data_IF_753176587388
#
_entry.id   IF_753176587388
#
_cell.length_a   1.000
_cell.length_b   1.000
_cell.length_c   1.000
_cell.angle_alpha   90.00
_cell.angle_beta   90.00
_cell.angle_gamma   90.00
#
_symmetry.space_group_name_H-M   'P 1'
#
loop_
_entity.id
_entity.type
_entity.pdbx_description
1 polymer ?
#
# COMPACT_ATOMS: atom_id res chain seq x y z
N UNK A 1 16.17 -6.50 -85.06
CA UNK A 1 15.88 -5.85 -84.22
C UNK A 1 15.13 -6.41 -83.03
N UNK A 2 15.77 -6.31 -81.54
CA UNK A 2 15.37 -7.51 -81.04
C UNK A 2 13.87 -6.71 -79.99
N UNK A 3 13.19 -7.49 -80.41
CA UNK A 3 12.45 -7.32 -78.84
C UNK A 3 12.01 -7.47 -77.87
N UNK A 4 12.63 -6.20 -76.35
CA UNK A 4 12.52 -6.76 -74.95
C UNK A 4 11.35 -6.71 -74.37
N UNK A 5 10.74 -7.70 -73.81
CA UNK A 5 9.35 -8.14 -73.13
C UNK A 5 9.97 -8.28 -71.73
N UNK A 6 9.43 -7.11 -71.03
CA UNK A 6 9.62 -6.77 -69.87
C UNK A 6 8.55 -7.34 -68.95
N UNK A 7 8.48 -8.72 -68.27
CA UNK A 7 7.48 -8.96 -67.38
C UNK A 7 7.40 -8.65 -66.01
N UNK A 8 6.93 -7.49 -65.99
CA UNK A 8 6.62 -7.12 -64.35
C UNK A 8 5.90 -8.24 -63.36
N UNK A 9 6.54 -9.10 -62.84
CA UNK A 9 6.59 -9.69 -61.60
C UNK A 9 5.74 -8.99 -60.13
N UNK A 10 4.30 -8.66 -60.27
CA UNK A 10 3.71 -8.39 -59.09
C UNK A 10 3.51 -9.40 -57.97
N UNK A 11 4.73 -9.88 -56.80
CA UNK A 11 4.36 -10.15 -56.09
C UNK A 11 3.88 -9.81 -54.85
N UNK A 12 2.30 -10.23 -54.84
CA UNK A 12 1.27 -9.53 -54.29
C UNK A 12 1.44 -10.08 -52.82
N UNK A 13 1.92 -9.53 -51.64
CA UNK A 13 2.46 -9.99 -50.25
C UNK A 13 0.89 -9.80 -49.70
N UNK A 14 0.16 -11.21 -49.03
CA UNK A 14 -0.71 -11.08 -48.59
C UNK A 14 -0.46 -10.79 -46.74
N UNK A 15 -0.64 -9.10 -46.13
CA UNK A 15 -0.21 -9.38 -44.95
C UNK A 15 -2.17 -9.98 -44.09
N UNK A 16 -1.39 -11.31 -43.74
CA UNK A 16 -2.60 -11.47 -42.91
C UNK A 16 -2.11 -10.99 -41.52
N UNK A 17 -3.24 -10.26 -40.89
CA UNK A 17 -3.46 -9.29 -40.08
C UNK A 17 -4.50 -10.38 -38.79
N UNK A 18 -3.30 -11.20 -38.56
CA UNK A 18 -3.64 -11.83 -37.19
C UNK A 18 -4.26 -11.00 -35.85
N UNK A 19 -5.71 -11.77 -35.61
CA UNK A 19 -6.12 -11.02 -34.31
C UNK A 19 -5.02 -10.91 -32.73
N UNK A 20 -5.07 -9.82 -32.69
CA UNK A 20 -4.34 -9.56 -31.64
C UNK A 20 -5.58 -9.90 -30.31
N UNK A 21 -5.40 -11.04 -29.81
CA UNK A 21 -6.26 -11.43 -29.03
C UNK A 21 -5.98 -10.61 -27.57
N UNK A 22 -6.49 -9.34 -27.03
CA UNK A 22 -6.39 -8.86 -26.07
C UNK A 22 -6.71 -9.96 -24.85
N UNK A 23 -5.38 -10.62 -24.65
CA UNK A 23 -5.47 -11.31 -23.10
C UNK A 23 -6.28 -10.33 -22.08
N UNK A 24 -7.42 -10.64 -21.93
CA UNK A 24 -7.99 -10.82 -20.24
C UNK A 24 -6.93 -11.00 -19.35
N UNK A 25 -6.47 -9.84 -18.82
CA UNK A 25 -5.26 -10.08 -17.39
C UNK A 25 -6.37 -10.78 -16.52
N UNK A 26 -5.62 -11.76 -16.26
CA UNK A 26 -6.25 -12.32 -14.98
C UNK A 26 -7.02 -11.33 -13.49
N UNK A 27 -7.79 -11.32 -13.19
CA UNK A 27 -8.03 -10.17 -11.91
C UNK A 27 -7.03 -10.96 -10.89
N UNK A 28 -5.46 -10.34 -10.72
CA UNK A 28 -4.89 -10.69 -9.93
C UNK A 28 -5.62 -10.57 -8.56
N UNK A 29 -5.50 -11.42 -7.55
CA UNK A 29 -6.83 -11.47 -6.08
C UNK A 29 -6.01 -10.50 -5.61
N UNK A 30 -6.43 -9.97 -5.04
CA UNK A 30 -6.01 -8.73 -3.99
C UNK A 30 -5.49 -9.42 -2.68
N UNK A 31 -4.33 -8.93 -2.18
CA UNK A 31 -3.64 -9.72 -0.85
C UNK A 31 -4.45 -9.45 0.23
N UNK A 32 -4.61 -9.99 1.35
CA UNK A 32 -5.14 -9.72 2.59
C UNK A 32 -3.90 -8.61 2.89
N UNK A 33 -5.24 -7.52 3.99
CA UNK A 33 -3.69 -6.95 4.67
C UNK A 33 -4.28 -6.19 6.13
N UNK A 34 -3.04 -6.84 6.95
CA UNK A 34 -2.96 -6.87 8.43
C UNK A 34 -2.67 -5.78 8.57
N UNK A 35 -3.08 -4.61 9.04
CA UNK A 35 -2.14 -3.84 9.84
C UNK A 35 -2.51 -3.83 11.63
N UNK A 36 -1.07 -3.83 12.21
CA UNK A 36 -0.75 -3.78 13.29
C UNK A 36 -0.24 -2.97 13.91
N UNK A 37 -0.61 -2.21 14.95
CA UNK A 37 0.14 -0.81 16.01
C UNK A 37 0.36 -1.41 17.24
N UNK A 38 1.03 -0.98 17.45
CA UNK A 38 1.45 -1.23 19.17
C UNK A 38 1.16 -0.04 19.89
N UNK A 39 1.28 -0.30 20.78
CA UNK A 39 0.82 0.95 21.89
C UNK A 39 1.89 0.91 22.65
N UNK A 40 2.34 2.28 22.80
CA UNK A 40 3.59 2.32 23.68
C UNK A 40 5.17 1.45 23.85
N UNK A 41 5.14 1.07 22.43
CA UNK A 41 6.16 0.40 22.12
C UNK A 41 7.50 0.92 21.59
N UNK A 42 8.51 0.68 22.15
CA UNK A 42 10.02 1.56 21.89
C UNK A 42 10.54 0.76 20.76
N UNK A 43 11.66 1.34 20.11
CA UNK A 43 12.26 0.60 19.30
C UNK A 43 12.95 -0.43 19.62
N UNK A 44 13.24 -0.32 20.69
CA UNK A 44 14.58 -1.28 21.23
C UNK A 44 13.36 -2.30 21.87
N UNK A 45 12.08 -2.48 22.37
CA UNK A 45 11.59 -3.34 23.12
C UNK A 45 11.06 -4.90 22.21
N UNK A 46 11.30 -4.69 20.75
CA UNK A 46 11.54 -6.08 19.92
C UNK A 46 12.84 -7.09 20.12
N UNK A 47 12.99 -8.11 20.02
CA UNK A 47 14.27 -8.44 20.17
C UNK A 47 14.64 -8.65 18.36
N UNK A 48 14.05 -8.27 17.39
CA UNK A 48 14.41 -7.91 15.76
C UNK A 48 15.06 -6.47 15.90
N UNK A 49 14.70 -5.35 17.04
CA UNK A 49 15.28 -4.14 17.10
C UNK A 49 16.77 -4.04 18.44
N UNK A 50 16.99 -5.29 18.96
CA UNK A 50 18.06 -5.40 19.98
C UNK A 50 17.66 -5.57 21.57
N UNK A 51 15.86 -5.96 21.59
CA UNK A 51 15.86 -6.29 22.81
C UNK A 51 16.67 -7.48 23.80
N UNK A 52 17.49 -7.21 24.63
CA UNK A 52 18.10 -8.53 25.48
C UNK A 52 17.26 -9.09 26.04
N UNK A 53 15.97 -8.49 26.75
CA UNK A 53 15.45 -8.80 28.45
C UNK A 53 14.15 -9.92 27.68
N UNK A 54 13.48 -9.14 26.61
CA UNK A 54 12.61 -9.68 26.15
C UNK A 54 12.71 -10.55 24.47
N UNK A 55 11.99 -11.53 24.56
CA UNK A 55 12.18 -12.72 23.36
C UNK A 55 10.86 -12.57 22.69
N UNK A 56 10.64 -12.01 21.20
CA UNK A 56 9.46 -11.41 20.03
C UNK A 56 9.44 -12.26 18.82
N UNK A 57 9.58 -13.55 18.99
CA UNK A 57 9.93 -14.59 18.09
C UNK A 57 9.46 -14.55 17.04
N UNK A 58 8.26 -14.63 17.30
CA UNK A 58 7.00 -14.41 16.09
C UNK A 58 7.47 -12.84 15.16
N UNK A 59 8.02 -11.56 15.66
CA UNK A 59 7.89 -10.49 15.57
C UNK A 59 9.00 -10.49 14.48
N UNK A 60 10.35 -11.06 15.44
CA UNK A 60 11.35 -11.41 14.36
C UNK A 60 11.51 -12.68 12.99
N UNK A 61 10.48 -13.35 13.16
CA UNK A 61 10.29 -14.17 11.92
C UNK A 61 10.04 -13.43 10.82
N UNK A 62 8.57 -12.54 11.33
CA UNK A 62 8.33 -11.53 10.40
C UNK A 62 9.02 -10.41 9.71
N UNK A 63 9.83 -10.30 10.78
CA UNK A 63 11.02 -9.03 10.26
C UNK A 63 12.29 -9.65 9.31
N UNK A 64 12.69 -11.08 9.30
CA UNK A 64 13.54 -11.91 8.53
C UNK A 64 12.74 -12.07 7.49
N UNK A 65 11.64 -12.37 7.38
CA UNK A 65 10.92 -12.64 6.03
C UNK A 65 10.46 -11.57 5.09
N UNK A 66 10.24 -10.40 5.96
CA UNK A 66 10.06 -9.30 4.93
C UNK A 66 11.02 -7.68 4.75
N UNK A 67 10.53 -6.54 5.41
CA UNK A 67 10.92 -5.62 5.14
C UNK A 67 11.04 -5.11 6.56
N UNK A 68 12.31 -4.51 7.38
CA UNK A 68 12.19 -4.32 8.50
C UNK A 68 13.21 -2.64 8.32
N UNK A 69 12.40 -1.66 8.42
CA UNK A 69 12.48 -0.64 8.71
C UNK A 69 13.73 0.24 10.19
N UNK A 70 15.10 0.69 9.67
CA UNK A 70 15.59 0.66 10.53
C UNK A 70 15.96 2.23 11.26
N UNK A 71 14.96 2.95 10.34
CA UNK A 71 14.93 4.68 10.89
C UNK A 71 13.66 4.84 10.05
N UNK A 72 12.73 3.99 10.67
CA UNK A 72 10.98 4.82 10.40
C UNK A 72 10.76 5.61 11.96
N UNK A 73 9.96 6.70 11.87
CA UNK A 73 9.51 7.22 13.28
C UNK A 73 7.84 7.31 12.65
N UNK A 74 7.23 7.44 13.88
CA UNK A 74 6.07 7.64 14.46
C UNK A 74 6.02 9.60 14.18
N UNK A 75 4.25 9.22 13.60
CA UNK A 75 4.49 11.51 13.09
C UNK A 75 3.80 12.32 14.63
N UNK A 76 3.77 11.25 15.31
CA UNK A 76 3.65 11.97 16.73
C UNK A 76 4.09 11.01 17.83
N UNK A 77 4.57 11.47 19.09
CA UNK A 77 5.26 10.56 20.25
C UNK A 77 3.93 9.94 21.17
N UNK A 78 2.72 10.65 20.64
CA UNK A 78 1.32 9.99 21.39
C UNK A 78 0.13 9.83 20.30
N UNK A 79 -0.51 8.98 21.48
CA UNK A 79 -1.36 7.81 20.79
C UNK A 79 -2.66 8.90 19.71
N UNK A 80 -3.49 9.64 20.40
CA UNK A 80 -4.40 9.94 19.10
C UNK A 80 -3.64 11.05 18.24
N UNK A 81 -2.93 12.19 18.40
CA UNK A 81 -2.32 11.92 16.90
C UNK A 81 -1.32 11.54 15.90
N UNK A 82 -0.69 10.20 16.88
CA UNK A 82 -0.24 9.21 15.74
C UNK A 82 -1.24 8.68 15.10
N UNK A 83 -2.18 8.09 15.81
CA UNK A 83 -3.64 7.13 14.84
C UNK A 83 -4.28 8.72 14.35
N UNK A 84 -4.75 9.44 14.43
CA UNK A 84 -5.07 10.37 14.00
C UNK A 84 -4.62 10.27 12.46
N UNK A 85 -3.07 10.61 12.51
CA UNK A 85 -2.50 10.50 11.22
C UNK A 85 -2.57 9.52 10.39
N UNK A 86 -2.11 8.48 10.98
CA UNK A 86 -2.16 7.10 10.50
C UNK A 86 -3.32 6.95 9.75
N UNK A 87 -4.50 7.04 9.84
CA UNK A 87 -5.75 6.58 9.75
C UNK A 87 -6.44 8.00 8.37
N UNK A 88 -6.07 9.03 9.01
CA UNK A 88 -6.56 10.20 7.71
C UNK A 88 -5.01 10.22 6.42
N UNK A 89 -4.42 10.04 6.97
CA UNK A 89 -2.80 10.56 5.72
C UNK A 89 -2.37 12.00 6.37
N UNK A 90 -3.06 12.76 7.46
CA UNK A 90 -3.01 14.25 8.04
C UNK A 90 -2.07 14.32 8.77
N UNK A 91 -1.24 14.87 8.79
CA UNK A 91 -0.42 15.54 10.60
C UNK A 91 -1.29 16.01 10.84
N UNK A 92 -1.37 15.39 12.30
CA UNK A 92 -2.00 15.67 13.07
C UNK A 92 -2.44 17.30 14.15
N UNK A 93 -0.71 17.84 13.78
CA UNK A 93 -0.07 19.35 14.14
C UNK A 93 -0.62 20.44 13.36
N UNK A 94 -1.72 20.15 11.96
CA UNK A 94 -2.27 21.03 10.79
C UNK A 94 -3.72 21.23 11.43
N UNK A 95 -4.17 20.86 12.92
CA UNK A 95 -5.37 20.87 13.11
C UNK A 95 -5.18 20.92 14.81
N UNK A 96 -5.74 22.03 15.70
CA UNK A 96 -5.95 22.29 17.14
C UNK A 96 -6.61 21.79 18.19
N UNK A 97 -7.03 20.49 17.41
CA UNK A 97 -8.51 19.63 17.88
C UNK A 97 -7.93 18.32 17.95
N UNK A 98 -6.69 18.08 17.69
CA UNK A 98 -5.80 16.13 17.29
C UNK A 98 -5.10 16.21 18.31
N UNK A 99 -4.82 17.03 19.89
CA UNK A 99 -4.09 16.58 20.85
C UNK A 99 -4.10 15.10 21.17
N UNK A 100 -3.57 15.12 22.53
CA UNK A 100 -4.16 13.30 23.69
C UNK A 100 -5.86 13.98 23.47
N UNK A 101 -6.44 13.45 23.15
CA UNK A 101 -8.22 12.93 23.69
C UNK A 101 -8.22 12.08 25.31
N UNK A 102 -9.35 13.01 25.70
CA UNK A 102 -9.15 13.07 26.93
C UNK A 102 -10.62 11.81 26.37
N UNK A 103 -10.91 10.63 27.77
CA UNK A 103 -12.20 9.38 27.68
C UNK A 103 -13.53 9.99 27.14
N UNK A 104 -13.43 11.07 27.91
CA UNK A 104 -14.98 12.02 27.07
C UNK A 104 -14.52 12.96 25.98
N UNK A 105 -13.93 12.72 25.07
CA UNK A 105 -13.60 13.51 24.37
C UNK A 105 -13.95 13.39 23.36
N UNK A 106 -14.76 14.33 22.07
CA UNK A 106 -15.85 13.98 21.03
C UNK A 106 -15.03 13.72 19.89
N UNK A 107 -15.64 12.88 18.58
CA UNK A 107 -15.16 12.36 17.33
C UNK A 107 -13.46 13.44 17.07
N UNK A 108 -12.82 13.08 16.63
CA UNK A 108 -11.33 13.72 16.45
C UNK A 108 -11.24 13.63 15.12
N UNK A 109 -11.75 12.50 14.36
CA UNK A 109 -11.94 12.47 12.82
C UNK A 109 -13.40 12.56 12.39
N UNK A 110 -13.81 13.09 11.61
CA UNK A 110 -15.16 13.90 10.99
C UNK A 110 -16.01 12.65 10.18
N UNK A 111 -17.06 12.31 10.33
CA UNK A 111 -17.77 11.44 9.67
C UNK A 111 -17.40 11.87 7.90
N UNK A 112 -16.94 13.08 7.50
CA UNK A 112 -17.03 13.48 5.83
C UNK A 112 -15.51 13.07 5.93
N UNK A 113 -14.65 12.96 6.86
CA UNK A 113 -13.00 12.56 6.59
C UNK A 113 -12.79 11.41 6.02
N UNK A 114 -12.28 11.29 4.37
CA UNK A 114 -11.73 10.15 4.02
C UNK A 114 -11.07 9.01 5.12
N UNK A 115 -10.76 8.12 5.07
CA UNK A 115 -9.37 7.44 5.94
C UNK A 115 -9.03 5.98 5.12
N UNK A 116 -8.14 5.97 5.85
CA UNK A 116 -7.75 4.25 4.87
C UNK A 116 -8.56 3.51 5.24
N UNK A 117 -9.69 2.98 6.30
CA UNK A 117 -10.35 2.43 5.50
C UNK A 117 -11.32 2.26 4.85
N UNK A 118 -12.06 3.81 4.43
CA UNK A 118 -12.80 3.88 3.24
C UNK A 118 -11.73 3.94 2.06
N UNK A 119 -10.60 3.86 2.02
CA UNK A 119 -9.59 3.54 0.50
C UNK A 119 -9.84 2.58 0.07
N UNK A 120 -9.25 1.49 1.66
CA UNK A 120 -9.74 0.04 1.75
C UNK A 120 -10.91 -0.39 0.95
N UNK A 121 -12.39 0.04 1.29
CA UNK A 121 -13.37 -0.13 0.83
C UNK A 121 -13.34 0.11 -0.45
N UNK A 122 -13.34 1.30 -0.64
CA UNK A 122 -13.37 1.87 -2.48
C UNK A 122 -12.61 0.94 -3.29
N UNK A 123 -11.66 0.10 -2.91
CA UNK A 123 -10.91 -1.09 -3.18
C UNK A 123 -11.08 -2.38 -3.41
N UNK A 124 -12.33 -2.16 -2.67
CA UNK A 124 -12.95 -3.71 -3.03
C UNK A 124 -12.57 -4.46 -1.40
N UNK A 125 -11.92 -4.10 -0.57
CA UNK A 125 -12.05 -4.55 0.56
C UNK A 125 -12.90 -4.50 1.72
N UNK A 126 -13.45 -5.86 2.61
CA UNK A 126 -14.25 -5.58 3.32
C UNK A 126 -13.21 -5.51 4.82
N UNK A 127 -13.29 -4.12 5.78
CA UNK A 127 -12.58 -3.82 6.92
C UNK A 127 -13.03 -4.16 7.75
N UNK A 128 -12.57 -3.97 9.04
CA UNK A 128 -13.05 -4.65 9.78
C UNK A 128 -12.56 -3.58 11.21
#
# INVERSE_FOLDING_TARGET
MKNFDLWMSISGSLLIAAPIQAQKKAKEKQPNVIFIIADDLGYGDMSCYGAHRVQTPHVDALASSGIRFTDAHAVASTSTPSRYSLFTGHYAWRRNDTGIARGDAGMVIRPEQTTIADMFKSAGYTTG
#
